data_IF_516741905523
#
_entry.id   IF_516741905523
#
_cell.length_a   1.000
_cell.length_b   1.000
_cell.length_c   1.000
_cell.angle_alpha   90.00
_cell.angle_beta   90.00
_cell.angle_gamma   90.00
#
_symmetry.space_group_name_H-M   'P 1'
#
loop_
_entity.id
_entity.type
_entity.pdbx_description
1 polymer ?
#
# COMPACT_ATOMS: atom_id res chain seq x y z
N UNK A 1 23.88 7.34 -20.49
CA UNK A 1 25.48 6.53 -20.18
C UNK A 1 25.41 7.55 -18.49
N UNK A 2 25.60 6.87 -17.42
CA UNK A 2 25.95 7.26 -15.91
C UNK A 2 26.91 7.81 -16.14
N UNK A 3 27.43 9.11 -15.64
CA UNK A 3 28.78 9.86 -15.42
C UNK A 3 29.10 9.01 -13.93
N UNK A 4 30.18 9.75 -13.91
CA UNK A 4 31.17 9.51 -12.70
C UNK A 4 31.12 10.43 -11.86
N UNK A 5 30.96 10.40 -10.74
CA UNK A 5 31.55 11.55 -9.79
C UNK A 5 32.86 10.97 -8.84
N UNK A 6 33.60 11.87 -8.94
CA UNK A 6 34.79 11.80 -8.19
C UNK A 6 35.27 12.77 -6.98
N UNK A 7 35.06 12.24 -5.44
CA UNK A 7 35.64 12.73 -4.56
C UNK A 7 36.74 13.35 -4.20
N UNK A 8 36.95 14.42 -3.53
CA UNK A 8 38.51 14.89 -3.35
C UNK A 8 39.31 14.00 -2.69
N UNK A 9 38.85 12.84 -2.19
CA UNK A 9 39.11 11.75 -1.45
C UNK A 9 40.03 10.80 -2.23
N UNK A 10 39.36 10.64 -3.47
CA UNK A 10 39.93 9.51 -4.82
C UNK A 10 38.71 8.57 -5.05
N UNK A 11 37.84 8.79 -4.13
CA UNK A 11 36.63 7.80 -3.64
C UNK A 11 36.00 7.91 -5.51
N UNK A 12 35.18 7.20 -6.29
CA UNK A 12 34.55 7.25 -7.46
C UNK A 12 32.96 6.69 -6.84
N UNK A 13 32.07 7.19 -7.48
CA UNK A 13 30.78 6.74 -7.46
C UNK A 13 30.10 7.04 -8.57
N UNK A 14 28.70 6.23 -8.85
CA UNK A 14 27.99 6.54 -10.01
C UNK A 14 26.77 7.80 -9.82
N UNK A 15 26.78 8.26 -10.93
CA UNK A 15 25.55 9.96 -10.78
C UNK A 15 24.19 9.42 -10.76
N UNK A 16 24.11 10.22 -9.87
CA UNK A 16 22.49 9.43 -9.00
C UNK A 16 21.61 10.43 -9.92
N UNK A 17 21.40 11.10 -10.67
CA UNK A 17 20.93 11.60 -11.13
C UNK A 17 19.03 11.27 -11.27
N UNK A 18 19.08 9.66 -12.18
CA UNK A 18 18.64 8.70 -12.34
C UNK A 18 18.12 8.30 -11.44
N UNK A 19 18.55 8.41 -10.21
CA UNK A 19 18.34 7.07 -9.12
C UNK A 19 17.02 7.49 -8.14
N UNK A 20 16.33 7.23 -7.33
CA UNK A 20 15.62 7.74 -6.35
C UNK A 20 16.02 7.71 -5.30
N UNK A 21 15.89 9.03 -4.90
CA UNK A 21 16.09 9.93 -3.39
C UNK A 21 15.64 9.74 -2.03
N UNK A 22 14.99 8.74 -1.76
CA UNK A 22 14.24 8.52 -0.86
C UNK A 22 14.64 9.28 0.96
N UNK A 23 15.91 9.79 0.97
CA UNK A 23 16.30 10.41 2.00
C UNK A 23 15.74 11.97 1.79
N UNK A 24 16.08 12.27 0.60
CA UNK A 24 16.01 13.76 0.03
C UNK A 24 14.14 13.51 -0.41
N UNK A 25 13.68 12.53 -0.65
CA UNK A 25 12.19 12.57 -0.79
C UNK A 25 10.96 12.90 0.28
N UNK A 26 11.79 12.09 1.63
CA UNK A 26 11.12 11.68 2.77
C UNK A 26 11.44 12.29 3.85
N UNK A 27 10.68 13.32 4.60
CA UNK A 27 11.02 14.02 6.16
C UNK A 27 10.77 13.25 7.11
N UNK A 28 12.33 13.08 7.59
CA UNK A 28 12.66 12.19 9.02
C UNK A 28 11.62 12.74 10.27
N UNK A 29 11.38 13.69 10.49
CA UNK A 29 9.98 14.60 11.14
C UNK A 29 9.05 13.37 11.20
N UNK A 30 8.46 13.54 9.80
CA UNK A 30 6.89 12.50 9.17
C UNK A 30 7.05 10.88 9.48
N UNK A 31 8.42 10.68 9.41
CA UNK A 31 8.51 9.03 9.62
C UNK A 31 8.93 8.71 10.52
N UNK A 32 9.37 9.78 11.86
CA UNK A 32 8.91 9.67 13.14
C UNK A 32 7.57 9.57 13.82
N UNK A 33 7.16 10.67 13.49
CA UNK A 33 5.16 11.03 13.95
C UNK A 33 4.84 9.69 13.32
N UNK A 34 4.58 9.09 11.92
CA UNK A 34 4.09 7.90 11.46
C UNK A 34 4.57 6.70 12.44
N UNK A 35 6.19 6.54 12.44
CA UNK A 35 5.92 5.44 13.18
C UNK A 35 5.50 5.46 14.94
N UNK A 36 5.72 6.35 15.21
CA UNK A 36 4.53 6.80 16.80
C UNK A 36 3.45 6.18 16.39
N UNK A 37 3.15 6.87 15.96
CA UNK A 37 1.28 6.75 15.48
C UNK A 37 0.96 4.89 15.28
N UNK A 38 1.80 4.48 14.29
CA UNK A 38 1.93 3.23 14.13
C UNK A 38 1.98 2.02 15.42
N UNK A 39 2.75 2.70 16.07
CA UNK A 39 3.51 1.45 17.61
C UNK A 39 2.08 1.76 18.66
N UNK A 40 1.61 2.99 18.63
CA UNK A 40 0.20 2.87 19.07
C UNK A 40 -0.90 2.63 18.68
N UNK A 41 -0.99 2.36 17.59
CA UNK A 41 -2.23 1.79 16.73
C UNK A 41 -2.02 0.20 16.71
N UNK A 42 -0.84 -0.93 16.77
CA UNK A 42 -0.84 -2.08 16.84
C UNK A 42 -1.13 -2.51 18.03
N UNK A 43 -1.32 -1.83 19.31
CA UNK A 43 -1.96 -2.23 20.72
C UNK A 43 -3.38 -2.59 20.61
N UNK A 44 -3.80 -3.66 20.74
CA UNK A 44 -5.21 -3.98 20.95
C UNK A 44 -5.98 -3.40 22.58
N UNK A 45 -7.14 -3.79 22.84
CA UNK A 45 -8.08 -3.34 24.47
C UNK A 45 -7.50 -4.43 25.09
N UNK A 46 -7.52 -5.70 24.49
CA UNK A 46 -7.43 -6.50 25.03
C UNK A 46 -6.08 -6.83 25.59
N UNK A 47 -5.02 -6.08 25.53
CA UNK A 47 -3.11 -6.08 25.66
C UNK A 47 -2.60 -6.49 24.64
N UNK A 48 -2.92 -7.07 23.64
CA UNK A 48 -2.46 -8.11 22.44
C UNK A 48 -1.83 -6.98 21.67
N UNK A 49 -0.58 -7.58 20.72
CA UNK A 49 0.68 -6.27 20.15
C UNK A 49 0.83 -7.29 18.60
N UNK A 50 -0.24 -6.65 17.83
CA UNK A 50 -0.07 -6.90 16.37
C UNK A 50 1.20 -6.68 15.85
N UNK A 51 2.01 -8.03 15.04
CA UNK A 51 2.81 -7.29 14.02
C UNK A 51 3.11 -5.79 13.52
N UNK A 52 3.83 -4.98 13.35
CA UNK A 52 4.11 -3.87 12.58
C UNK A 52 3.65 -4.01 11.10
N UNK A 53 4.04 -4.38 10.38
CA UNK A 53 3.12 -5.24 8.83
C UNK A 53 1.99 -5.32 8.95
N UNK A 54 1.41 -6.55 9.98
CA UNK A 54 0.08 -6.59 9.67
C UNK A 54 -1.12 -5.63 8.67
N UNK A 55 -0.79 -4.61 8.74
CA UNK A 55 -1.92 -4.01 7.74
C UNK A 55 -1.90 -4.61 6.53
N UNK A 56 -0.67 -4.54 6.26
CA UNK A 56 0.39 -5.79 4.50
C UNK A 56 -0.43 -6.92 4.48
N UNK A 57 -1.34 -7.42 5.19
CA UNK A 57 -2.03 -8.45 5.25
C UNK A 57 -3.37 -8.48 4.74
N UNK A 58 -3.80 -7.00 3.84
CA UNK A 58 -4.89 -6.36 3.39
C UNK A 58 -6.34 -6.18 4.13
N UNK A 59 -6.81 -5.17 3.65
CA UNK A 59 -7.89 -4.47 4.01
C UNK A 59 -8.40 -4.36 2.67
N UNK A 60 -10.16 -4.46 2.71
CA UNK A 60 -10.82 -4.20 1.64
C UNK A 60 -10.73 -2.30 1.18
N UNK A 61 -10.61 -2.28 -0.20
CA UNK A 61 -10.31 -0.89 -0.88
C UNK A 61 -11.39 0.51 0.01
N UNK A 62 -12.83 -0.05 -0.10
CA UNK A 62 -13.41 0.98 0.34
C UNK A 62 -13.34 1.10 1.64
N UNK A 63 -12.92 -0.08 2.83
CA UNK A 63 -12.93 0.60 4.20
C UNK A 63 -11.63 1.17 3.99
N UNK A 64 -10.73 1.81 3.27
CA UNK A 64 -9.60 2.69 3.39
C UNK A 64 -9.51 4.08 2.95
N UNK A 65 -11.02 3.64 1.87
CA UNK A 65 -11.37 5.12 1.78
C UNK A 65 -12.42 5.58 2.32
N UNK A 66 -13.34 5.30 2.77
CA UNK A 66 -14.67 5.49 3.86
C UNK A 66 -13.43 5.86 5.33
N UNK A 67 -12.63 5.03 5.56
CA UNK A 67 -11.37 5.53 6.86
C UNK A 67 -10.52 6.55 6.93
N UNK A 68 -10.38 6.99 5.61
CA UNK A 68 -9.73 8.03 5.50
C UNK A 68 -9.83 9.30 4.93
N UNK A 69 -11.26 9.15 4.67
CA UNK A 69 -12.12 10.05 4.51
C UNK A 69 -12.90 11.08 5.86
N UNK A 70 -12.56 9.90 6.94
CA UNK A 70 -12.91 10.52 9.01
C UNK A 70 -11.70 10.97 8.54
N UNK A 71 -10.46 10.73 8.86
CA UNK A 71 -9.23 11.31 9.57
C UNK A 71 -8.95 12.63 8.22
N UNK A 72 -9.32 12.51 6.95
CA UNK A 72 -9.28 14.00 6.13
C UNK A 72 -10.15 14.98 6.79
N UNK A 73 -11.44 14.68 7.35
CA UNK A 73 -12.11 15.84 7.96
C UNK A 73 -11.55 16.24 8.99
N UNK A 74 -11.27 15.03 10.06
CA UNK A 74 -10.57 15.56 10.97
C UNK A 74 -9.31 16.79 10.40
N UNK A 75 -8.20 16.29 9.55
CA UNK A 75 -7.31 17.11 9.15
C UNK A 75 -8.11 18.53 8.77
N UNK A 76 -8.55 18.63 7.94
CA UNK A 76 -9.33 19.60 7.23
C UNK A 76 -10.39 20.76 7.79
N UNK A 77 -10.77 20.20 9.24
CA UNK A 77 -11.08 20.77 10.55
C UNK A 77 -10.51 21.61 11.59
N UNK A 78 -9.58 20.40 12.04
CA UNK A 78 -8.41 21.73 12.51
C UNK A 78 -7.37 22.31 11.38
N UNK A 79 -7.45 22.37 10.28
CA UNK A 79 -6.75 23.12 9.33
C UNK A 79 -7.85 24.58 9.16
N UNK A 80 -9.08 24.54 9.60
CA UNK A 80 -9.86 25.43 9.68
C UNK A 80 -10.18 25.97 10.98
N UNK A 81 -9.73 25.77 11.90
CA UNK A 81 -9.81 25.96 13.67
C UNK A 81 -11.50 25.40 13.60
N UNK A 82 -11.95 24.27 13.39
CA UNK A 82 -13.14 23.64 13.17
C UNK A 82 -12.42 22.72 15.18
N UNK A 83 -13.61 22.37 15.54
CA UNK A 83 -13.20 21.31 16.68
C UNK A 83 -13.19 19.54 15.50
N UNK A 84 -12.43 19.16 15.89
CA UNK A 84 -12.11 17.91 15.32
C UNK A 84 -11.53 17.05 16.54
N UNK A 85 -11.97 15.47 16.12
CA UNK A 85 -11.98 14.77 16.96
C UNK A 85 -10.62 14.15 17.38
N UNK A 86 -9.42 14.25 16.18
CA UNK A 86 -8.50 13.93 16.00
C UNK A 86 -7.62 14.93 16.26
N UNK A 87 -6.15 15.58 16.44
CA UNK A 87 -5.48 16.37 16.71
C UNK A 87 -4.43 16.34 14.78
N UNK A 88 -3.73 17.29 14.51
CA UNK A 88 -3.44 17.65 13.21
C UNK A 88 -2.52 16.14 12.80
N UNK A 89 -1.57 16.18 13.96
CA UNK A 89 -0.27 14.86 13.82
C UNK A 89 -1.15 13.56 13.41
N UNK A 90 -1.91 13.20 14.40
CA UNK A 90 -2.38 12.25 14.36
C UNK A 90 -3.53 11.96 12.61
N UNK A 91 -4.39 13.10 12.71
CA UNK A 91 -5.48 12.86 11.27
C UNK A 91 -4.16 12.87 10.01
N UNK A 92 -3.35 13.42 9.97
CA UNK A 92 -1.85 13.35 9.06
C UNK A 92 -1.91 11.80 8.48
N UNK A 93 -1.12 10.93 9.94
CA UNK A 93 -0.42 9.75 9.97
C UNK A 93 -1.80 9.04 9.61
N UNK A 94 -3.29 9.38 10.00
CA UNK A 94 -3.80 8.45 9.49
C UNK A 94 -4.60 8.38 8.32
N UNK A 95 -4.89 9.94 7.58
CA UNK A 95 -4.55 9.56 6.00
C UNK A 95 -3.53 9.10 5.28
N UNK A 96 -2.20 9.32 5.94
CA UNK A 96 -1.23 8.55 5.22
C UNK A 96 -0.98 7.19 5.44
N UNK A 97 -2.30 6.12 6.35
CA UNK A 97 -1.80 5.23 6.72
C UNK A 97 -3.23 4.45 5.71
N UNK A 98 -3.82 5.31 5.49
CA UNK A 98 -5.25 4.51 4.37
C UNK A 98 -4.66 4.76 3.06
N UNK A 99 -4.01 5.87 2.93
CA UNK A 99 -3.06 5.93 1.67
C UNK A 99 -2.16 4.89 1.07
N UNK A 100 -1.63 4.40 1.70
CA UNK A 100 -0.29 3.27 1.87
C UNK A 100 -0.78 2.13 1.68
N UNK A 101 -1.96 2.05 2.68
CA UNK A 101 -2.72 0.48 2.41
C UNK A 101 -3.57 0.72 1.11
N UNK A 102 -4.27 1.32 0.42
CA UNK A 102 -5.31 1.42 -0.32
C UNK A 102 -4.05 1.58 -1.33
N UNK A 103 -2.76 1.73 -1.66
CA UNK A 103 -2.02 1.65 -3.11
C UNK A 103 -0.86 0.59 -2.95
N UNK A 104 -0.89 0.00 -1.49
CA UNK A 104 -0.26 -1.47 -1.49
C UNK A 104 -0.98 -2.17 -1.77
N UNK A 105 -2.33 -2.32 -1.46
CA UNK A 105 -3.45 -3.64 -2.33
C UNK A 105 -3.55 -3.20 -3.42
N UNK A 106 -3.41 -1.84 -3.55
CA UNK A 106 -3.58 -1.91 -5.64
C UNK A 106 -2.04 -2.54 -6.04
N UNK A 107 -0.68 -1.56 -5.73
CA UNK A 107 0.19 -2.57 -6.39
C UNK A 107 0.29 -3.72 -5.84
N UNK A 108 -0.26 -4.49 -5.32
CA UNK A 108 -0.08 -6.06 -4.87
C UNK A 108 -0.99 -6.72 -5.82
N UNK A 109 -1.90 -5.81 -6.16
CA UNK A 109 -3.08 -6.81 -7.20
C UNK A 109 -2.28 -6.47 -8.69
N UNK A 110 -1.82 -5.33 -9.00
CA UNK A 110 -0.97 -5.36 -10.40
C UNK A 110 0.13 -5.91 -10.52
N UNK A 111 0.42 -6.98 -9.54
CA UNK A 111 1.65 -7.52 -9.38
C UNK A 111 1.60 -8.69 -10.03
N UNK A 112 0.56 -9.27 -9.02
CA UNK A 112 -0.57 -10.78 -8.77
C UNK A 112 -0.95 -11.25 -10.02
N UNK A 113 -0.90 -12.10 -11.48
CA UNK A 113 -1.67 -11.82 -12.01
C UNK A 113 -2.49 -12.91 -11.46
N UNK A 114 -3.87 -12.53 -11.61
CA UNK A 114 -5.25 -13.55 -11.92
C UNK A 114 -5.24 -14.22 -10.52
N UNK A 115 -5.79 -13.98 -9.40
CA UNK A 115 -7.03 -14.33 -8.35
C UNK A 115 -7.57 -13.17 -7.77
N UNK A 116 -9.22 -12.55 -8.46
CA UNK A 116 -9.39 -11.61 -8.17
C UNK A 116 -11.16 -12.02 -7.76
N UNK A 117 -10.99 -12.10 -6.78
CA UNK A 117 -12.58 -12.24 -6.12
C UNK A 117 -13.63 -11.24 -6.28
N UNK A 118 -13.95 -10.70 -7.28
CA UNK A 118 -15.81 -10.49 -7.97
C UNK A 118 -16.05 -9.16 -6.66
N UNK A 119 -15.30 -8.02 -6.95
CA UNK A 119 -16.21 -6.69 -6.90
C UNK A 119 -15.09 -5.44 -7.79
N UNK A 120 -13.69 -5.19 -8.08
CA UNK A 120 -13.50 -4.01 -8.63
C UNK A 120 -13.07 -4.42 -10.08
N UNK A 121 -13.02 -5.40 -10.52
CA UNK A 121 -11.89 -5.87 -11.72
C UNK A 121 -12.75 -5.33 -12.95
N UNK A 122 -14.23 -4.83 -13.05
CA UNK A 122 -14.54 -4.14 -14.11
C UNK A 122 -14.44 -2.99 -14.71
N UNK A 123 -14.27 -2.25 -13.77
CA UNK A 123 -13.62 -0.36 -14.07
C UNK A 123 -12.35 -0.28 -14.58
N UNK A 124 -11.51 -1.59 -13.72
CA UNK A 124 -9.64 -1.00 -14.07
C UNK A 124 -9.48 -1.93 -15.45
N UNK A 125 -10.13 -2.72 -15.86
CA UNK A 125 -9.41 -3.43 -17.74
C UNK A 125 -10.12 -2.21 -18.62
N UNK A 126 -11.16 -1.55 -18.38
CA UNK A 126 -11.31 -0.33 -19.53
C UNK A 126 -10.64 0.71 -19.59
N UNK A 127 -9.60 1.28 -18.55
CA UNK A 127 -8.69 2.82 -19.02
C UNK A 127 -7.20 2.26 -18.95
N UNK A 128 -7.26 0.93 -18.96
CA UNK A 128 -5.85 0.40 -19.03
C UNK A 128 -5.25 0.32 -20.51
N UNK A 129 -6.30 -0.19 -21.49
CA UNK A 129 -5.97 -0.27 -22.61
C UNK A 129 -5.47 0.92 -23.39
N UNK A 130 -5.60 2.39 -23.13
CA UNK A 130 -5.20 3.50 -23.38
C UNK A 130 -4.18 4.26 -23.10
N UNK A 131 -3.57 4.07 -21.73
CA UNK A 131 -2.51 5.23 -21.18
C UNK A 131 -1.10 4.78 -20.55
N UNK A 132 -1.15 3.33 -21.22
CA UNK A 132 0.61 2.85 -20.64
C UNK A 132 1.52 2.87 -21.78
N UNK A 133 1.89 4.51 -21.67
CA UNK A 133 3.33 4.86 -22.31
C UNK A 133 4.33 5.44 -21.38
N UNK A 134 4.53 5.64 -20.33
CA UNK A 134 5.18 5.82 -19.22
C UNK A 134 5.71 4.83 -18.68
N UNK A 135 5.84 3.10 -19.01
CA UNK A 135 6.77 2.35 -18.66
C UNK A 135 7.14 1.36 -19.55
N UNK A 136 7.90 2.13 -20.88
CA UNK A 136 8.13 1.29 -21.72
C UNK A 136 9.88 1.63 -22.02
N UNK A 137 10.98 0.62 -20.45
CA UNK A 137 11.68 0.49 -20.53
C UNK A 137 12.29 -0.72 -19.52
N UNK A 138 13.26 -2.01 -19.42
CA UNK A 138 12.57 -2.98 -19.10
C UNK A 138 14.23 -3.62 -18.82
N UNK A 139 14.24 -3.85 -17.28
CA UNK A 139 14.90 -4.88 -16.68
C UNK A 139 13.99 -5.71 -16.39
N UNK A 140 13.66 -6.90 -16.83
CA UNK A 140 12.73 -8.18 -16.26
C UNK A 140 13.30 -8.84 -15.10
N UNK A 141 13.22 -9.04 -14.39
CA UNK A 141 12.93 -9.61 -13.13
C UNK A 141 12.70 -11.25 -13.65
N UNK A 142 13.37 -11.91 -14.52
CA UNK A 142 13.37 -13.27 -14.58
C UNK A 142 13.49 -13.62 -13.07
N UNK A 143 12.31 -14.67 -12.85
CA UNK A 143 12.35 -15.55 -12.32
C UNK A 143 12.27 -17.19 -12.83
N UNK A 144 12.49 -18.15 -12.72
CA UNK A 144 12.95 -19.52 -13.41
C UNK A 144 11.75 -20.25 -13.16
N UNK A 145 11.85 -21.42 -14.53
CA UNK A 145 11.05 -22.25 -14.94
C UNK A 145 10.49 -23.31 -14.51
N UNK A 146 9.22 -23.40 -14.30
CA UNK A 146 8.43 -24.60 -13.91
C UNK A 146 7.25 -24.70 -14.36
N UNK A 147 6.94 -24.52 -15.58
CA UNK A 147 5.27 -24.21 -15.76
C UNK A 147 4.58 -26.15 -16.00
N UNK A 148 4.10 -26.19 -14.99
CA UNK A 148 2.77 -27.65 -15.34
C UNK A 148 1.42 -26.64 -15.35
N UNK A 149 0.40 -26.83 -16.89
CA UNK A 149 -0.61 -26.09 -17.14
C UNK A 149 -1.43 -27.27 -15.80
N UNK A 150 -2.21 -26.53 -14.93
CA UNK A 150 -3.30 -27.61 -14.60
C UNK A 150 -4.43 -26.88 -15.23
N UNK A 151 -5.24 -28.16 -15.52
CA UNK A 151 -6.81 -27.88 -16.04
C UNK A 151 -7.79 -27.70 -15.37
N UNK A 152 -8.32 -26.58 -14.34
CA UNK A 152 -9.20 -26.02 -13.74
C UNK A 152 -10.46 -26.19 -13.89
N UNK A 153 -11.21 -27.14 -14.87
CA UNK A 153 -11.64 -27.11 -15.49
C UNK A 153 -12.56 -28.36 -14.81
N UNK A 154 -11.22 -29.30 -14.17
CA UNK A 154 -11.89 -30.62 -13.13
C UNK A 154 -11.83 -30.18 -12.01
N UNK A 155 -11.65 -28.81 -11.36
CA UNK A 155 -11.84 -28.85 -9.91
C UNK A 155 -13.22 -29.03 -9.14
N UNK A 156 -13.24 -29.81 -8.58
CA UNK A 156 -14.92 -30.16 -7.68
C UNK A 156 -15.15 -28.75 -7.17
N UNK A 157 -15.94 -28.54 -7.25
CA UNK A 157 -16.63 -27.65 -5.90
C UNK A 157 -16.46 -27.61 -4.65
N UNK A 158 -15.83 -27.00 -4.09
CA UNK A 158 -15.87 -27.40 -2.33
C UNK A 158 -16.71 -26.28 -1.92
N UNK A 159 -18.17 -26.49 -1.13
CA UNK A 159 -19.42 -24.94 -0.73
C UNK A 159 -18.74 -25.01 0.72
N UNK A 160 -18.53 -24.06 0.55
CA UNK A 160 -18.13 -23.10 2.16
C UNK A 160 -18.77 -23.57 3.39
N UNK A 161 -18.32 -24.29 4.32
CA UNK A 161 -19.13 -24.33 5.46
C UNK A 161 -20.38 -23.06 5.88
N UNK A 162 -21.54 -23.41 6.46
CA UNK A 162 -22.67 -22.54 6.47
C UNK A 162 -21.71 -21.77 7.78
N UNK A 163 -22.25 -20.44 7.64
CA UNK A 163 -21.97 -19.26 8.67
C UNK A 163 -22.58 -19.76 9.68
N UNK A 164 -21.85 -19.78 11.42
CA UNK A 164 -22.90 -19.52 12.48
C UNK A 164 -23.11 -18.40 13.06
N UNK A 165 -24.67 -17.83 12.87
CA UNK A 165 -24.60 -16.77 12.80
C UNK A 165 -26.21 -16.96 13.57
N UNK A 166 -26.50 -16.70 14.87
CA UNK A 166 -28.22 -17.10 15.91
C UNK A 166 -27.57 -17.79 16.69
N UNK A 167 -27.46 -17.87 18.51
CA UNK A 167 -28.17 -16.71 19.27
C UNK A 167 -28.77 -17.06 20.11
N UNK A 168 -28.22 -16.83 21.59
CA UNK A 168 -28.63 -17.08 22.87
C UNK A 168 -28.66 -18.56 23.21
#
# INVERSE_FOLDING_TARGET
>A
MGGIREFATGATRDQDADKWDFEGFLSPLVVAAYGRYMHRHRKLPDGTLRASDNWQAGIPLDAYVKSGWRHFYDLWANHRGVPAREGVEDACCAVLFNIMGYLHEYLKARQTPQIVPHAVAAAYLRDRAEQDDDFQNPHAIQFGAGGEVIDVTKAPYVPNPPSNEDGS
#
